data_IF_813162721332
#
_entry.id   IF_813162721332
#
_cell.length_a   1.000
_cell.length_b   1.000
_cell.length_c   1.000
_cell.angle_alpha   90.00
_cell.angle_beta   90.00
_cell.angle_gamma   90.00
#
_symmetry.space_group_name_H-M   'P 1'
#
loop_
_entity.id
_entity.type
_entity.pdbx_description
1 polymer ?
#
# COMPACT_ATOMS: atom_id res chain seq x y z
N UNK A 1 -17.41 8.96 -13.09
CA UNK A 1 -16.89 10.14 -13.73
C UNK A 1 -15.85 10.12 -12.36
N UNK A 2 -14.87 10.37 -12.62
CA UNK A 2 -13.64 10.30 -11.20
C UNK A 2 -14.08 12.30 -10.33
N UNK A 3 -14.15 11.99 -9.81
CA UNK A 3 -14.44 13.37 -8.52
C UNK A 3 -13.22 14.34 -8.55
N UNK A 4 -13.15 15.41 -8.76
CA UNK A 4 -12.27 16.57 -8.67
C UNK A 4 -11.41 15.84 -6.91
N UNK A 5 -10.37 16.13 -6.70
CA UNK A 5 -9.66 15.30 -5.53
C UNK A 5 -8.80 16.95 -5.23
N UNK A 6 -9.33 17.58 -4.04
CA UNK A 6 -8.39 18.41 -3.12
C UNK A 6 -7.84 17.74 -1.87
N UNK A 7 -6.96 17.34 -1.58
CA UNK A 7 -5.93 17.14 -0.66
C UNK A 7 -6.07 18.06 0.30
N UNK A 8 -6.68 17.48 1.50
CA UNK A 8 -6.54 18.79 2.93
C UNK A 8 -5.31 19.80 3.17
N UNK A 9 -4.88 20.35 3.76
CA UNK A 9 -3.52 21.04 4.24
C UNK A 9 -3.41 20.87 5.48
N UNK A 10 -4.01 20.03 6.43
CA UNK A 10 -3.71 19.55 7.54
C UNK A 10 -4.60 18.36 7.62
N UNK A 11 -4.03 17.41 8.51
CA UNK A 11 -4.45 16.12 8.61
C UNK A 11 -5.90 15.73 9.60
N UNK A 12 -6.70 15.21 8.85
CA UNK A 12 -7.86 15.12 9.53
C UNK A 12 -7.83 13.45 9.74
N UNK A 13 -9.08 13.60 11.20
CA UNK A 13 -8.95 12.04 11.53
C UNK A 13 -9.52 11.52 10.34
N UNK A 14 -9.01 9.90 10.12
CA UNK A 14 -8.65 9.60 10.74
C UNK A 14 -6.92 8.89 10.88
N UNK A 15 -7.04 10.16 10.32
CA UNK A 15 -5.36 10.06 9.93
C UNK A 15 -4.40 11.02 10.89
N UNK A 16 -3.00 10.51 10.98
CA UNK A 16 -2.43 9.61 10.56
C UNK A 16 -2.94 8.34 10.87
N UNK A 17 -3.15 7.34 9.90
CA UNK A 17 -3.41 5.95 10.01
C UNK A 17 -1.92 4.75 9.84
N UNK A 18 -1.69 4.54 11.16
CA UNK A 18 -0.50 3.39 11.16
C UNK A 18 -0.83 2.02 11.03
N UNK A 19 -0.05 1.44 9.91
CA UNK A 19 -0.52 -0.33 9.85
C UNK A 19 1.02 -1.11 9.40
N UNK A 20 1.19 -2.09 10.23
CA UNK A 20 2.04 -3.16 10.12
C UNK A 20 1.98 -4.43 9.72
N UNK A 21 2.35 -4.52 8.52
CA UNK A 21 1.94 -6.33 7.74
C UNK A 21 2.97 -7.25 7.32
N UNK A 22 2.94 -8.18 6.70
CA UNK A 22 3.71 -8.87 5.33
C UNK A 22 2.84 -8.46 4.51
N UNK A 23 3.75 -8.42 3.24
CA UNK A 23 3.55 -8.69 2.24
C UNK A 23 2.74 -10.21 1.69
N UNK A 24 1.73 -10.67 1.11
CA UNK A 24 0.86 -11.83 0.76
C UNK A 24 1.19 -11.72 -0.85
N UNK A 25 1.12 -12.54 -1.35
CA UNK A 25 0.56 -12.72 -2.67
C UNK A 25 -1.12 -12.83 -3.09
N UNK A 26 -1.05 -12.40 -3.98
CA UNK A 26 -2.38 -11.57 -4.47
C UNK A 26 -2.74 -12.86 -4.96
N UNK A 27 -4.25 -12.65 -6.37
CA UNK A 27 -4.67 -14.40 -7.00
C UNK A 27 -3.89 -13.82 -8.38
N UNK A 28 -2.97 -12.99 -8.73
CA UNK A 28 -2.05 -13.32 -9.79
C UNK A 28 -3.36 -12.52 -10.87
N UNK A 29 -3.77 -11.48 -10.62
CA UNK A 29 -4.82 -10.54 -11.60
C UNK A 29 -4.36 -9.31 -12.08
N UNK A 30 -4.19 -9.01 -12.83
CA UNK A 30 -3.96 -7.81 -13.87
C UNK A 30 -3.13 -6.51 -13.56
N UNK A 31 -2.90 -6.26 -12.20
CA UNK A 31 -2.00 -4.81 -11.66
C UNK A 31 -0.64 -4.94 -12.88
N UNK A 32 0.21 -6.26 -12.20
CA UNK A 32 1.48 -6.14 -12.97
C UNK A 32 1.54 -6.31 -14.43
N UNK A 33 -0.02 -6.59 -15.26
CA UNK A 33 0.27 -6.77 -16.50
C UNK A 33 -0.02 -5.20 -17.33
N UNK A 34 -0.86 -4.41 -16.30
CA UNK A 34 -1.01 -3.11 -15.99
C UNK A 34 0.02 -2.33 -16.06
N UNK A 35 1.30 -2.64 -15.85
CA UNK A 35 2.59 -2.13 -15.64
C UNK A 35 2.32 -1.30 -14.16
N UNK A 36 1.37 -1.63 -13.14
CA UNK A 36 1.37 -1.18 -11.74
C UNK A 36 1.15 -2.05 -10.77
N UNK A 37 2.39 -2.76 -10.72
CA UNK A 37 2.69 -3.81 -9.34
C UNK A 37 1.87 -3.17 -8.04
N UNK A 38 0.84 -4.35 -7.45
CA UNK A 38 0.49 -4.08 -6.21
C UNK A 38 1.03 -5.06 -4.81
N UNK A 39 1.48 -4.74 -3.89
CA UNK A 39 1.93 -5.66 -3.06
C UNK A 39 0.06 -5.81 -2.09
N UNK A 40 -0.03 -6.97 -1.89
CA UNK A 40 -1.01 -7.43 -1.09
C UNK A 40 -0.73 -7.47 0.39
N UNK A 41 -2.04 -6.96 1.36
CA UNK A 41 -2.00 -6.48 2.83
C UNK A 41 -2.85 -7.08 3.22
N UNK A 42 -2.64 -7.88 4.31
CA UNK A 42 -4.49 -8.44 5.12
C UNK A 42 -4.76 -6.93 5.94
N UNK A 43 -6.09 -7.43 5.89
CA UNK A 43 -6.58 -6.02 5.96
C UNK A 43 -6.80 -5.27 7.54
N UNK A 44 -7.20 -6.97 8.38
CA UNK A 44 -7.24 -6.22 9.63
C UNK A 44 -7.65 -5.05 10.62
N UNK A 45 -6.85 -4.34 10.48
CA UNK A 45 -8.07 -2.97 11.41
C UNK A 45 -8.06 -1.92 9.94
N UNK A 46 -7.88 -1.64 8.79
CA UNK A 46 -7.69 -1.50 8.02
C UNK A 46 -9.19 -1.45 7.41
N UNK A 47 -10.13 -2.40 7.73
CA UNK A 47 -11.54 -3.05 7.62
C UNK A 47 -11.81 -1.58 8.14
N UNK A 48 -12.23 -0.95 9.08
CA UNK A 48 -12.41 0.40 9.40
C UNK A 48 -12.30 1.39 8.55
N UNK A 49 -11.72 1.49 7.60
CA UNK A 49 -11.29 2.52 7.16
C UNK A 49 -12.41 2.39 5.48
N UNK A 50 -12.40 3.08 4.68
CA UNK A 50 -14.04 2.77 3.55
C UNK A 50 -13.04 2.87 2.48
N UNK A 51 -13.90 2.26 1.57
CA UNK A 51 -13.82 1.41 -0.03
C UNK A 51 -13.11 2.38 -0.28
N UNK A 52 -12.13 2.53 -0.95
CA UNK A 52 -11.55 3.77 -2.02
C UNK A 52 -9.71 3.98 -2.25
N UNK A 53 -9.38 5.00 -2.77
CA UNK A 53 -7.67 4.80 -2.42
C UNK A 53 -7.56 6.00 -1.49
N UNK A 54 -6.37 5.60 -1.49
CA UNK A 54 -5.45 6.72 -0.19
C UNK A 54 -4.01 6.51 -0.57
N UNK A 55 -3.50 7.57 0.54
CA UNK A 55 -1.99 8.26 -0.16
C UNK A 55 -0.91 7.97 1.26
N UNK A 56 -0.07 7.83 1.29
CA UNK A 56 0.64 7.60 2.50
C UNK A 56 2.45 7.45 2.03
N UNK A 57 3.11 6.85 2.99
CA UNK A 57 4.37 7.06 3.49
C UNK A 57 3.97 5.10 3.63
N UNK A 58 5.34 4.20 3.04
CA UNK A 58 6.05 2.89 3.56
C UNK A 58 7.19 2.22 3.58
N UNK A 59 7.67 1.62 4.29
CA UNK A 59 9.27 1.08 4.36
C UNK A 59 9.03 -0.29 4.59
N UNK A 60 9.73 -1.33 3.33
CA UNK A 60 9.75 -2.42 3.48
C UNK A 60 11.22 -3.13 4.47
N UNK A 61 11.18 -4.19 5.14
CA UNK A 61 11.92 -4.46 5.51
C UNK A 61 12.00 -5.89 5.31
N UNK A 62 13.05 -6.77 5.02
CA UNK A 62 13.41 -7.85 4.90
C UNK A 62 13.14 -8.58 6.30
N UNK A 63 12.16 -9.96 5.86
CA UNK A 63 12.22 -10.70 7.34
C UNK A 63 13.10 -11.58 7.14
N UNK A 64 14.05 -11.97 8.15
CA UNK A 64 15.32 -13.12 8.30
C UNK A 64 14.83 -14.61 8.78
N UNK A 65 13.79 -14.74 8.64
CA UNK A 65 13.31 -16.14 8.50
C UNK A 65 14.03 -16.61 7.06
N UNK A 66 13.98 -18.23 7.02
CA UNK A 66 14.90 -18.31 5.77
C UNK A 66 14.44 -19.41 5.55
N UNK A 67 12.71 -19.24 5.51
CA UNK A 67 12.35 -20.44 5.01
C UNK A 67 11.55 -19.85 3.65
N UNK A 68 11.97 -19.97 2.89
CA UNK A 68 11.47 -19.91 1.18
C UNK A 68 10.15 -21.07 1.25
N UNK A 69 8.93 -20.31 1.26
CA UNK A 69 7.73 -20.94 1.14
C UNK A 69 7.72 -20.95 -0.19
N UNK A 70 7.34 -22.12 -1.41
CA UNK A 70 6.70 -22.09 -2.12
C UNK A 70 5.18 -22.19 -2.54
N UNK A 71 4.13 -21.23 -2.40
CA UNK A 71 3.29 -21.71 -2.71
C UNK A 71 3.06 -21.64 -3.72
N UNK A 72 1.56 -22.75 -3.94
CA UNK A 72 1.10 -22.86 -5.22
C UNK A 72 -0.05 -21.92 -5.16
N UNK A 73 -0.09 -21.31 -6.83
CA UNK A 73 -1.53 -20.26 -6.24
C UNK A 73 -1.96 -20.45 -7.80
N UNK A 74 -3.23 -21.47 -8.17
CA UNK A 74 -3.87 -21.17 -9.89
C UNK A 74 -2.60 -22.04 -10.93
N UNK A 75 -1.95 -23.07 -9.98
CA UNK A 75 -0.97 -23.67 -10.87
C UNK A 75 0.17 -23.00 -11.22
N UNK A 76 0.46 -21.95 -10.60
CA UNK A 76 2.27 -21.03 -10.51
C UNK A 76 2.35 -21.44 -9.15
N UNK A 77 3.92 -21.53 -8.97
CA UNK A 77 4.65 -21.56 -8.06
C UNK A 77 4.97 -20.29 -7.91
N UNK A 78 4.60 -19.76 -6.34
CA UNK A 78 4.99 -18.23 -6.40
C UNK A 78 6.15 -18.11 -4.98
N UNK A 79 7.42 -17.84 -5.18
CA UNK A 79 8.32 -17.86 -4.18
C UNK A 79 8.06 -16.98 -3.22
N UNK A 80 8.16 -17.00 -1.84
CA UNK A 80 8.50 -15.89 -1.39
C UNK A 80 10.03 -16.02 -0.80
N UNK A 81 10.16 -14.44 -1.39
CA UNK A 81 11.92 -14.64 -0.81
C UNK A 81 11.90 -13.68 0.50
N UNK A 82 11.16 -13.39 1.13
CA UNK A 82 11.25 -13.06 2.64
C UNK A 82 11.75 -11.03 2.18
N UNK A 83 11.80 -10.36 1.22
CA UNK A 83 12.32 -9.47 0.94
C UNK A 83 13.88 -9.51 0.83
N UNK A 84 14.46 -10.83 0.93
CA UNK A 84 15.94 -10.96 0.56
C UNK A 84 16.72 -10.26 -0.11
N UNK A 85 15.66 -10.13 -1.61
CA UNK A 85 16.62 -9.31 -2.52
C UNK A 85 16.33 -8.07 -3.11
N UNK A 86 15.57 -7.34 -1.70
CA UNK A 86 15.50 -6.14 -1.77
C UNK A 86 17.28 -4.99 -1.21
N UNK A 87 17.16 -3.98 -1.96
CA UNK A 87 18.53 -3.57 -1.95
C UNK A 87 18.71 -1.92 -1.77
N UNK A 88 19.71 -1.46 -1.43
CA UNK A 88 19.30 0.32 -1.83
C UNK A 88 18.29 0.61 -1.31
N UNK A 89 17.92 1.65 -2.46
CA UNK A 89 16.53 2.63 -2.34
C UNK A 89 15.37 1.67 -1.75
N UNK A 90 15.13 0.22 -2.16
CA UNK A 90 14.26 -0.28 -1.66
C UNK A 90 13.56 -0.90 -0.35
N UNK A 91 14.55 -0.14 0.14
CA UNK A 91 14.66 -0.19 1.78
C UNK A 91 14.29 0.87 2.12
N UNK A 92 14.47 2.38 1.73
CA UNK A 92 14.36 3.39 1.96
C UNK A 92 12.48 3.78 2.33
N UNK A 93 11.90 4.86 2.89
CA UNK A 93 10.58 5.15 2.90
C UNK A 93 10.26 5.76 1.82
N UNK A 94 9.19 4.70 1.04
CA UNK A 94 8.94 5.44 -0.54
C UNK A 94 7.62 5.68 -0.05
N UNK A 95 6.97 6.65 -0.91
CA UNK A 95 5.61 7.16 -1.54
C UNK A 95 4.93 6.13 -1.75
N UNK A 96 3.78 5.37 -1.63
CA UNK A 96 2.23 4.85 -1.81
C UNK A 96 0.90 5.73 -1.95
N UNK A 97 0.66 4.91 -2.92
CA UNK A 97 -0.98 4.62 -2.88
C UNK A 97 -1.55 3.44 -2.69
N UNK A 98 -2.99 3.34 -1.94
CA UNK A 98 -3.50 1.94 -1.76
C UNK A 98 -5.02 1.87 -1.55
N UNK A 99 -5.20 1.06 -2.65
CA UNK A 99 -6.61 0.80 -2.52
C UNK A 99 -7.26 0.08 -1.58
N UNK A 100 -8.42 0.00 -0.74
CA UNK A 100 -9.49 -0.99 -0.09
C UNK A 100 -10.37 -1.00 -0.71
N UNK A 101 -10.87 -2.03 -1.29
CA UNK A 101 -11.79 -2.31 -2.42
C UNK A 101 -12.25 -4.09 -1.61
N UNK A 102 -13.70 -4.06 -1.79
CA UNK A 102 -14.85 -5.22 -1.74
C UNK A 102 -14.33 -6.36 -2.41
N UNK A 103 -13.36 -7.65 -2.34
CA UNK A 103 -12.83 -8.73 -2.75
C UNK A 103 -14.40 -9.88 -2.72
N UNK A 104 -14.17 -9.79 -4.55
CA UNK A 104 -15.66 -10.60 -5.34
C UNK A 104 -15.18 -12.21 -4.65
N UNK A 105 -14.51 -12.53 -4.44
CA UNK A 105 -14.11 -14.04 -4.01
C UNK A 105 -14.63 -14.58 -2.66
N UNK A 106 -14.82 -13.69 -1.81
CA UNK A 106 -15.52 -13.90 -0.55
C UNK A 106 -17.24 -13.18 -0.76
N UNK A 107 -17.75 -12.71 -2.08
CA UNK A 107 -19.07 -12.67 -1.94
C UNK A 107 -18.70 -11.02 -1.60
N UNK A 108 -17.74 -10.38 -1.71
CA UNK A 108 -17.94 -9.28 -1.13
C UNK A 108 -18.06 -9.35 0.35
N UNK A 109 -18.29 -9.77 0.90
CA UNK A 109 -18.43 -10.07 2.85
C UNK A 109 -16.96 -9.26 2.99
N UNK A 110 -15.50 -9.17 2.52
CA UNK A 110 -14.61 -9.14 3.40
C UNK A 110 -13.74 -8.02 2.23
N UNK A 111 -13.34 -6.90 2.86
CA UNK A 111 -12.42 -6.19 2.35
C UNK A 111 -11.09 -6.47 1.67
N UNK A 112 -9.95 -6.48 0.61
CA UNK A 112 -8.74 -6.15 0.32
C UNK A 112 -8.14 -5.12 0.22
N UNK A 113 -6.88 -4.99 0.75
CA UNK A 113 -5.89 -4.01 0.82
C UNK A 113 -4.48 -4.30 -0.46
N UNK A 114 -4.83 -3.30 -1.39
CA UNK A 114 -3.68 -3.54 -2.56
C UNK A 114 -2.67 -1.91 -2.07
N UNK A 115 -1.45 -2.03 -2.14
CA UNK A 115 -0.06 -1.11 -2.13
C UNK A 115 -0.27 -0.98 -3.29
N UNK A 116 0.36 0.10 -4.17
CA UNK A 116 1.43 0.59 -5.17
C UNK A 116 1.87 1.38 -4.64
N UNK A 117 3.49 1.10 -4.65
CA UNK A 117 4.69 1.45 -3.85
C UNK A 117 5.22 2.26 -5.20
N UNK A 118 5.26 3.40 -5.37
CA UNK A 118 5.82 4.34 -6.45
C UNK A 118 7.72 4.37 -6.42
N UNK A 119 7.78 3.09 -6.60
CA UNK A 119 9.43 2.49 -7.08
C UNK A 119 9.43 1.52 -7.54
N UNK A 120 10.27 1.23 -8.38
CA UNK A 120 10.35 0.19 -9.23
C UNK A 120 11.54 -0.32 -8.65
N UNK A 121 11.00 -2.08 -8.41
CA UNK A 121 11.18 -3.16 -7.88
C UNK A 121 12.37 -4.19 -9.23
N UNK A 122 13.42 -4.94 -8.81
CA UNK A 122 14.01 -5.83 -10.29
C UNK A 122 13.95 -6.61 -9.29
N UNK A 123 12.79 -6.97 -8.17
CA UNK A 123 12.41 -8.31 -8.05
C UNK A 123 11.13 -8.40 -7.36
N UNK A 124 10.03 -9.43 -7.07
CA UNK A 124 9.36 -9.40 -6.19
C UNK A 124 9.60 -9.39 -4.10
N UNK A 125 8.86 -9.16 -3.62
CA UNK A 125 9.35 -8.70 -2.07
C UNK A 125 7.94 -9.57 -1.21
N UNK A 126 7.53 -10.99 -2.00
CA UNK A 126 6.43 -11.65 -0.67
C UNK A 126 7.14 -12.26 0.12
N UNK A 127 6.78 -12.10 1.73
CA UNK A 127 6.91 -12.17 3.08
C UNK A 127 7.57 -11.58 3.77
N UNK A 128 7.94 -9.88 2.64
CA UNK A 128 8.84 -9.04 3.11
C UNK A 128 7.99 -8.22 4.67
N UNK A 129 8.32 -7.74 5.43
CA UNK A 129 7.82 -6.88 6.51
C UNK A 129 7.34 -5.50 5.58
N UNK A 130 6.38 -5.01 6.02
CA UNK A 130 6.01 -3.49 5.30
C UNK A 130 4.97 -3.06 6.75
N UNK A 131 5.72 -1.59 6.77
CA UNK A 131 5.35 -0.53 7.93
C UNK A 131 4.65 0.40 6.82
N UNK A 132 3.45 0.89 7.23
CA UNK A 132 2.59 2.07 5.97
C UNK A 132 2.04 3.17 7.26
N UNK A 133 2.20 4.28 6.68
CA UNK A 133 1.14 5.36 7.14
C UNK A 133 0.63 5.63 6.50
N UNK A 134 -0.70 5.96 6.33
CA UNK A 134 -1.83 6.61 5.49
C UNK A 134 -2.13 7.58 6.16
N UNK A 135 -2.12 8.67 5.48
CA UNK A 135 -2.33 9.82 5.59
C UNK A 135 -3.01 10.87 4.93
N UNK A 136 -3.94 10.58 3.87
CA UNK A 136 -5.36 10.60 3.45
C UNK A 136 -5.91 10.06 2.39
N UNK A 137 -7.17 10.23 1.90
CA UNK A 137 -8.08 9.81 1.01
C UNK A 137 -8.13 10.91 -0.06
N UNK A 138 -7.81 10.12 -1.42
CA UNK A 138 -7.98 10.21 -2.96
C UNK A 138 -9.36 10.49 -3.33
N UNK A 139 -10.09 9.78 -3.72
CA UNK A 139 -11.05 9.06 -4.48
C UNK A 139 -12.28 7.63 -3.44
N UNK A 140 -13.31 7.68 -4.00
CA UNK A 140 -14.04 6.20 -3.76
C UNK A 140 -13.24 5.10 -5.09
N UNK A 141 -13.67 4.14 -4.80
CA UNK A 141 -13.53 2.79 -6.32
C UNK A 141 -14.63 3.93 -7.14
N UNK A 142 -14.27 3.56 -8.28
CA UNK A 142 -14.48 3.73 -9.58
C UNK A 142 -14.69 2.81 -10.38
N UNK A 143 -16.16 2.40 -11.52
CA UNK A 143 -16.59 1.53 -12.30
C UNK A 143 -15.74 1.97 -13.71
N UNK A 144 -14.72 1.31 -13.96
CA UNK A 144 -14.59 1.27 -15.61
C UNK A 144 -14.83 0.29 -16.78
N UNK A 145 -15.07 1.34 -17.56
CA UNK A 145 -15.78 0.38 -18.73
C UNK A 145 -14.33 0.01 -20.15
N UNK A 146 -13.19 0.80 -19.49
CA UNK A 146 -11.87 0.09 -20.33
C UNK A 146 -10.73 0.14 -19.29
N UNK A 147 -9.82 -0.56 -19.79
CA UNK A 147 -8.62 -0.52 -19.16
C UNK A 147 -7.54 0.42 -18.98
N UNK A 148 -8.23 1.15 -20.50
CA UNK A 148 -7.15 3.12 -20.35
C UNK A 148 -7.65 4.12 -19.48
N UNK A 149 -8.64 3.76 -19.23
CA UNK A 149 -9.48 5.03 -18.15
C UNK A 149 -9.13 4.65 -16.36
N UNK A 150 -9.05 2.80 -16.38
CA UNK A 150 -8.63 2.52 -15.10
C UNK A 150 -6.81 3.13 -15.17
N UNK A 151 -6.43 2.68 -16.39
CA UNK A 151 -4.42 3.60 -16.30
C UNK A 151 -4.91 4.57 -15.80
N UNK A 152 -5.52 5.07 -16.82
CA UNK A 152 -5.27 6.85 -16.46
C UNK A 152 -5.99 7.62 -14.79
N UNK A 153 -6.50 6.85 -14.24
CA UNK A 153 -6.87 7.24 -13.12
C UNK A 153 -6.01 7.27 -12.09
N UNK A 154 -5.60 6.07 -12.43
CA UNK A 154 -4.23 5.43 -11.08
C UNK A 154 -3.06 6.11 -11.55
N UNK A 155 -2.41 6.98 -12.42
CA UNK A 155 -1.49 7.44 -12.52
C UNK A 155 -1.84 8.88 -12.16
N UNK A 156 -2.84 9.28 -12.39
CA UNK A 156 -3.62 10.80 -11.58
C UNK A 156 -3.78 10.59 -9.97
N UNK A 157 -4.04 9.39 -9.43
CA UNK A 157 -4.19 9.30 -8.29
C UNK A 157 -2.40 9.23 -7.64
N UNK A 158 -1.53 8.59 -8.66
CA UNK A 158 -0.17 8.76 -8.23
C UNK A 158 0.35 10.31 -8.41
N UNK A 159 -0.03 10.68 -8.72
CA UNK A 159 0.96 12.04 -9.05
C UNK A 159 0.17 12.77 -7.80
N UNK A 160 -1.34 12.62 -7.81
CA UNK A 160 -1.95 13.70 -6.44
C UNK A 160 -1.00 13.11 -5.41
N UNK A 161 -0.87 11.75 -5.56
CA UNK A 161 -0.15 11.48 -4.26
C UNK A 161 1.41 11.59 -3.76
N UNK A 162 2.26 11.73 -5.00
CA UNK A 162 3.43 12.73 -4.72
C UNK A 162 3.55 14.05 -4.92
N UNK A 163 2.60 14.91 -5.25
CA UNK A 163 2.51 16.30 -4.93
C UNK A 163 2.40 16.26 -3.44
N UNK A 164 1.25 15.61 -3.08
CA UNK A 164 0.68 15.85 -1.76
C UNK A 164 1.81 15.35 -0.13
N UNK A 165 2.09 14.55 -0.95
CA UNK A 165 3.48 13.83 -0.01
C UNK A 165 5.20 14.93 0.27
N UNK A 166 4.55 15.84 -0.99
CA UNK A 166 6.19 16.63 -0.47
C UNK A 166 6.33 17.84 0.37
N UNK A 167 4.86 17.55 1.02
CA UNK A 167 4.21 19.61 1.32
C UNK A 167 4.51 18.82 2.61
N UNK A 168 4.11 19.89 3.74
CA UNK A 168 3.93 19.79 5.24
C UNK A 168 2.18 19.68 5.37
N UNK A 169 1.66 18.72 6.42
CA UNK A 169 2.59 17.96 7.52
C UNK A 169 3.05 16.46 6.66
N UNK A 170 2.41 16.54 5.75
CA UNK A 170 2.64 15.16 4.98
C UNK A 170 4.10 14.60 4.97
N UNK A 171 5.17 15.52 4.84
CA UNK A 171 6.45 14.96 4.57
C UNK A 171 7.16 14.86 5.52
N UNK A 172 6.77 15.19 6.60
CA UNK A 172 7.68 14.95 8.00
C UNK A 172 7.34 13.07 8.34
N UNK A 173 5.94 13.02 7.95
CA UNK A 173 5.65 11.54 8.00
C UNK A 173 7.16 10.60 7.96
N UNK A 174 8.01 10.91 6.94
CA UNK A 174 8.71 10.09 6.28
C UNK A 174 10.00 9.57 7.33
N UNK A 175 10.26 10.29 8.03
CA UNK A 175 10.73 10.20 9.63
C UNK A 175 10.61 9.34 10.59
N UNK A 176 8.84 9.48 10.75
CA UNK A 176 8.39 8.39 11.56
C UNK A 176 8.49 6.94 11.29
N UNK A 177 8.71 6.61 9.80
CA UNK A 177 9.08 4.97 9.31
C UNK A 177 10.46 4.56 9.47
N UNK A 178 11.74 5.88 10.17
CA UNK A 178 13.25 5.73 10.10
C UNK A 178 12.82 5.05 11.20
N UNK A 179 12.47 6.14 12.56
CA UNK A 179 12.87 5.48 13.40
C UNK A 179 11.77 4.78 14.39
N UNK A 180 12.36 3.62 14.80
CA UNK A 180 11.60 2.55 15.65
C UNK A 180 10.87 3.06 16.99
N UNK A 181 11.97 4.19 17.51
CA UNK A 181 11.54 4.58 18.96
C UNK A 181 10.20 5.63 18.74
N UNK A 182 10.18 6.15 17.25
CA UNK A 182 9.20 7.27 17.34
C UNK A 182 7.90 6.38 16.90
N UNK A 183 8.31 4.79 16.61
CA UNK A 183 7.11 4.28 15.84
C UNK A 183 6.23 3.63 16.68
N UNK A 184 6.99 3.57 18.33
CA UNK A 184 6.33 2.81 19.44
C UNK A 184 5.87 3.51 20.11
N UNK A 185 5.95 5.22 20.20
CA UNK A 185 5.64 5.71 21.39
C UNK A 185 4.35 6.54 20.95
N UNK A 186 3.53 6.24 19.84
CA UNK A 186 2.49 6.14 19.48
C UNK A 186 1.20 5.63 19.91
N UNK A 187 1.73 4.09 20.35
CA UNK A 187 1.05 3.15 20.85
C UNK A 187 0.24 3.36 22.22
N UNK A 188 1.46 4.25 22.83
CA UNK A 188 0.66 4.06 24.38
C UNK A 188 0.04 5.36 24.40
N UNK A 189 -0.08 6.20 23.89
CA UNK A 189 -1.59 6.81 23.91
C UNK A 189 -3.05 6.93 23.43
N UNK A 190 -3.53 5.39 22.95
CA UNK A 190 -4.61 4.88 22.23
C UNK A 190 -5.06 4.29 23.24
N UNK A 191 -5.13 3.97 24.30
CA UNK A 191 -5.83 3.45 25.33
C UNK A 191 -6.93 4.71 25.73
#
# INVERSE_FOLDING_TARGET
MRPETVIPTELCSPYPFFYDAKVVSGFGRGSSELGIPTANIPVGKLDTLEAGIYFGWCKLARNERLEYDVAESNGKSISFNNGLRLKGKDLEVLPMVMSIGWNPFYENKKKAAEVHILHKFDDNFYGASIKLVILGYIRPELNYTTKEALIEDIHKDTDIARTALEISPYDSFRIILTDESLCTSTESSWK
#
